data_IF_678433541723
#
_entry.id   IF_678433541723
#
_cell.length_a   1.000
_cell.length_b   1.000
_cell.length_c   1.000
_cell.angle_alpha   90.00
_cell.angle_beta   90.00
_cell.angle_gamma   90.00
#
_symmetry.space_group_name_H-M   'P 1'
#
loop_
_entity.id
_entity.type
_entity.pdbx_description
1 polymer ?
#
# COMPACT_ATOMS: atom_id res chain seq x y z
N UNK A 1 -0.27 45.71 -11.17
CA UNK A 1 0.16 44.50 -10.71
C UNK A 1 -0.86 43.20 -11.32
N UNK A 2 -0.34 42.63 -11.83
CA UNK A 2 -1.18 41.50 -12.32
C UNK A 2 -1.53 40.44 -11.25
N UNK A 3 -3.00 40.10 -11.01
CA UNK A 3 -3.52 39.32 -9.81
C UNK A 3 -2.87 37.90 -11.10
N UNK A 4 -1.58 37.32 -11.08
CA UNK A 4 -1.90 36.37 -11.51
C UNK A 4 -2.33 34.84 -10.30
N UNK A 5 -3.61 34.72 -10.12
CA UNK A 5 -4.09 33.38 -9.92
C UNK A 5 -3.80 32.02 -10.10
N UNK A 6 -2.09 32.24 -9.51
CA UNK A 6 -1.43 31.18 -9.21
C UNK A 6 -2.16 30.13 -9.84
N UNK A 7 -2.05 29.50 -11.02
CA UNK A 7 -2.45 28.36 -11.61
C UNK A 7 -2.56 27.08 -10.23
N UNK A 8 -3.21 26.27 -9.87
CA UNK A 8 -3.21 25.24 -8.98
C UNK A 8 -2.45 24.05 -9.47
N UNK A 9 -1.31 23.95 -9.24
CA UNK A 9 -1.01 22.22 -9.17
C UNK A 9 -1.48 21.37 -9.54
N UNK A 10 -1.34 20.48 -10.89
CA UNK A 10 -1.85 19.58 -11.63
C UNK A 10 -1.36 18.13 -10.64
N UNK A 11 -2.04 17.29 -10.13
CA UNK A 11 -1.22 16.11 -9.79
C UNK A 11 -2.19 14.95 -9.98
N UNK A 12 -1.44 14.17 -10.85
CA UNK A 12 -1.89 12.27 -11.30
C UNK A 12 -1.59 11.55 -10.89
N UNK A 13 -2.32 10.75 -9.99
CA UNK A 13 -2.07 9.59 -9.00
C UNK A 13 -1.98 8.50 -10.30
N UNK A 14 -0.25 7.66 -10.88
CA UNK A 14 -0.51 6.83 -11.61
C UNK A 14 -1.02 5.35 -10.84
N UNK A 15 -1.57 4.57 -10.61
CA UNK A 15 -1.99 3.15 -9.94
C UNK A 15 -2.10 2.04 -11.36
N UNK A 16 -1.80 0.58 -10.76
CA UNK A 16 -2.16 -0.30 -10.84
C UNK A 16 -2.96 -1.50 -10.66
N UNK A 17 -3.82 -1.60 -11.21
CA UNK A 17 -5.09 -2.58 -10.78
C UNK A 17 -4.35 -3.63 -10.89
N UNK A 18 -5.68 -4.72 -10.01
CA UNK A 18 -5.13 -6.26 -10.18
C UNK A 18 -6.11 -6.70 -11.11
N UNK A 19 -6.28 -7.84 -12.02
CA UNK A 19 -6.80 -8.88 -12.24
C UNK A 19 -6.59 -9.96 -11.73
N UNK A 20 -7.64 -10.50 -11.15
CA UNK A 20 -8.10 -11.83 -10.67
C UNK A 20 -8.35 -12.69 -11.28
N UNK A 21 -7.68 -13.17 -12.21
CA UNK A 21 -7.51 -14.10 -13.10
C UNK A 21 -7.32 -15.36 -12.37
N UNK A 22 -8.46 -15.93 -12.17
CA UNK A 22 -8.57 -17.39 -11.51
C UNK A 22 -7.84 -18.30 -12.67
N UNK A 23 -6.59 -18.91 -12.18
CA UNK A 23 -6.07 -19.96 -12.97
C UNK A 23 -6.90 -21.12 -13.37
N UNK A 24 -8.06 -21.26 -13.86
CA UNK A 24 -8.53 -22.20 -14.08
C UNK A 24 -7.95 -22.40 -15.94
N UNK A 25 -7.58 -23.62 -15.50
CA UNK A 25 -7.21 -24.37 -17.00
C UNK A 25 -5.59 -23.98 -17.34
N UNK A 26 -5.13 -24.87 -16.88
CA UNK A 26 -3.27 -25.20 -17.37
C UNK A 26 -3.09 -26.56 -16.54
N UNK A 27 -4.02 -27.35 -17.35
CA UNK A 27 -3.95 -29.25 -17.72
C UNK A 27 -4.24 -29.12 -18.84
N UNK A 28 -3.28 -29.72 -19.64
CA UNK A 28 -3.31 -30.29 -21.26
C UNK A 28 -1.56 -29.96 -21.64
N UNK A 29 -0.92 -29.94 -20.54
CA UNK A 29 0.27 -31.16 -21.14
C UNK A 29 1.11 -31.74 -20.11
N UNK A 30 1.50 -32.96 -20.05
CA UNK A 30 1.57 -33.75 -18.68
C UNK A 30 3.81 -34.29 -18.88
N UNK A 31 4.39 -32.78 -18.50
CA UNK A 31 5.99 -33.14 -18.68
C UNK A 31 6.38 -31.31 -19.06
N UNK A 32 7.28 -31.54 -17.35
CA UNK A 32 8.15 -30.72 -17.11
C UNK A 32 8.36 -30.46 -15.85
N UNK A 33 9.03 -31.42 -14.96
CA UNK A 33 9.66 -31.09 -13.79
C UNK A 33 11.25 -31.25 -14.04
N UNK A 34 11.78 -30.13 -13.50
CA UNK A 34 13.40 -29.74 -13.06
C UNK A 34 14.51 -30.21 -14.76
N UNK A 35 14.57 -29.17 -15.20
CA UNK A 35 16.23 -29.21 -15.30
C UNK A 35 16.92 -27.23 -15.90
N UNK A 36 17.85 -26.75 -15.16
CA UNK A 36 18.43 -25.39 -15.84
C UNK A 36 19.36 -26.06 -17.26
N UNK A 37 19.06 -25.63 -18.20
CA UNK A 37 20.27 -25.36 -19.46
C UNK A 37 19.94 -24.77 -20.45
N UNK A 38 20.40 -23.88 -20.90
CA UNK A 38 20.07 -23.39 -22.31
C UNK A 38 19.27 -23.16 -23.35
N UNK A 39 17.97 -22.77 -23.59
CA UNK A 39 18.20 -22.52 -25.06
C UNK A 39 17.35 -20.62 -25.67
N UNK A 40 17.71 -20.15 -26.52
CA UNK A 40 16.92 -18.84 -26.41
C UNK A 40 15.51 -19.68 -27.76
N UNK A 41 14.68 -18.87 -27.26
CA UNK A 41 13.51 -18.52 -28.24
C UNK A 41 12.36 -18.58 -27.24
N UNK A 42 12.27 -16.86 -27.10
CA UNK A 42 11.12 -16.14 -26.65
C UNK A 42 10.06 -15.88 -28.00
N UNK A 43 9.18 -16.16 -28.35
CA UNK A 43 8.38 -15.70 -29.40
C UNK A 43 6.83 -17.11 -29.32
N UNK A 44 6.24 -17.48 -29.11
CA UNK A 44 4.71 -18.50 -29.18
C UNK A 44 3.80 -18.96 -28.59
N UNK A 45 3.68 -17.95 -27.97
CA UNK A 45 2.28 -18.16 -26.97
C UNK A 45 1.46 -16.76 -26.93
N UNK A 46 0.72 -16.06 -27.73
CA UNK A 46 0.00 -14.91 -27.78
C UNK A 46 -1.08 -15.22 -28.79
N UNK A 47 -2.29 -15.95 -28.12
CA UNK A 47 -3.37 -15.41 -28.46
C UNK A 47 -4.76 -16.31 -27.78
N UNK A 48 -5.42 -16.15 -27.09
CA UNK A 48 -6.65 -16.54 -26.78
C UNK A 48 -7.13 -16.55 -25.96
N UNK A 49 -7.79 -15.68 -25.32
CA UNK A 49 -8.96 -15.07 -23.71
C UNK A 49 -9.57 -14.06 -24.23
N UNK A 50 -11.05 -14.00 -24.82
CA UNK A 50 -12.17 -12.89 -24.84
C UNK A 50 -12.15 -12.23 -23.37
N UNK A 51 -12.76 -11.37 -23.06
CA UNK A 51 -13.21 -10.58 -22.57
C UNK A 51 -14.15 -11.02 -21.56
N UNK A 52 -14.07 -11.57 -19.99
CA UNK A 52 -14.87 -11.43 -19.01
C UNK A 52 -14.28 -10.01 -18.17
N UNK A 53 -14.86 -9.06 -18.18
CA UNK A 53 -14.48 -7.45 -17.73
C UNK A 53 -14.76 -8.44 -16.07
N UNK A 54 -13.70 -8.86 -15.37
CA UNK A 54 -12.88 -8.61 -13.26
C UNK A 54 -12.75 -7.15 -13.14
N UNK A 55 -13.49 -7.19 -12.17
CA UNK A 55 -13.53 -5.67 -11.75
C UNK A 55 -11.77 -5.57 -11.52
N UNK A 56 -10.97 -3.80 -11.97
CA UNK A 56 -9.97 -3.44 -11.53
C UNK A 56 -10.01 -3.58 -10.27
N UNK A 57 -8.81 -4.02 -9.42
CA UNK A 57 -9.03 -3.81 -8.37
C UNK A 57 -8.25 -2.50 -7.71
N UNK A 58 -8.28 -1.15 -7.19
CA UNK A 58 -7.37 -0.36 -7.02
C UNK A 58 -7.11 -0.31 -5.64
N UNK A 59 -8.17 -0.46 -4.39
CA UNK A 59 -8.76 -0.96 -3.06
C UNK A 59 -7.77 -2.13 -2.50
N UNK A 60 -7.06 -3.18 -3.41
CA UNK A 60 -5.78 -3.98 -3.23
C UNK A 60 -4.65 -3.55 -3.55
N UNK A 61 -4.34 -1.87 -3.68
CA UNK A 61 -3.53 -1.72 -3.79
C UNK A 61 -2.65 -0.70 -3.05
N UNK A 62 -1.17 -0.63 -3.06
CA UNK A 62 -0.65 0.46 -1.77
C UNK A 62 -0.91 2.06 -2.17
N UNK A 63 -1.39 2.11 -3.42
CA UNK A 63 -1.99 3.24 -4.29
C UNK A 63 -3.37 3.87 -3.28
N UNK A 64 -4.32 3.30 -2.61
CA UNK A 64 -5.90 3.38 -1.71
C UNK A 64 -5.05 4.89 -0.66
N UNK A 65 -4.25 4.34 -0.04
CA UNK A 65 -3.48 5.47 0.86
C UNK A 65 -3.05 6.71 0.56
N UNK A 66 -2.60 6.74 -0.94
CA UNK A 66 -2.25 7.91 -1.16
C UNK A 66 -3.55 8.38 -2.27
N UNK A 67 -4.68 8.33 -2.64
CA UNK A 67 -5.93 8.62 -2.54
C UNK A 67 -6.39 8.69 -1.86
N UNK A 68 -6.72 8.71 -0.09
CA UNK A 68 -6.63 9.29 1.11
C UNK A 68 -6.41 10.41 1.09
N UNK A 69 -4.89 10.33 1.01
CA UNK A 69 -3.77 11.64 1.39
C UNK A 69 -4.11 12.35 0.54
N UNK A 70 -4.56 12.53 -0.78
CA UNK A 70 -4.83 13.74 -1.88
C UNK A 70 -6.22 13.65 -1.74
N UNK A 71 -6.85 13.41 -1.08
CA UNK A 71 -7.77 14.27 -0.62
C UNK A 71 -8.31 15.26 0.78
N UNK A 72 -7.14 14.86 1.26
CA UNK A 72 -6.84 16.06 2.33
C UNK A 72 -5.60 16.74 2.08
N UNK A 73 -4.95 17.05 1.30
CA UNK A 73 -5.07 17.75 0.09
C UNK A 73 -4.97 18.98 0.05
N UNK A 74 -4.80 20.30 0.23
CA UNK A 74 -5.15 21.45 -0.14
C UNK A 74 -4.56 22.50 -1.40
N UNK A 75 -4.95 23.15 -2.11
CA UNK A 75 -4.45 24.14 -3.12
C UNK A 75 -4.28 23.42 -4.22
N UNK A 76 -4.55 21.72 -4.67
CA UNK A 76 -4.52 21.08 -5.36
C UNK A 76 -5.32 20.89 -6.45
N UNK A 77 -5.39 20.35 -7.81
CA UNK A 77 -6.43 19.63 -8.29
C UNK A 77 -5.35 18.29 -8.80
N UNK A 78 -6.27 17.20 -8.07
CA UNK A 78 -6.01 15.90 -8.78
C UNK A 78 -6.86 14.80 -9.37
N UNK A 79 -6.29 14.02 -10.35
CA UNK A 79 -6.40 13.12 -11.22
C UNK A 79 -6.32 11.59 -10.78
N UNK A 80 -6.88 10.72 -11.24
CA UNK A 80 -6.43 9.21 -11.34
C UNK A 80 -5.93 8.54 -12.56
N UNK A 81 -4.71 8.21 -12.96
CA UNK A 81 -4.79 7.37 -14.06
C UNK A 81 -4.44 5.90 -13.74
N UNK A 82 -4.77 4.61 -14.05
CA UNK A 82 -4.90 3.24 -14.03
C UNK A 82 -4.61 2.75 -15.35
N UNK A 83 -3.58 1.92 -14.70
CA UNK A 83 -3.03 1.23 -15.32
C UNK A 83 -3.08 -0.68 -15.47
N UNK A 84 -3.56 -1.77 -16.33
CA UNK A 84 -4.03 -2.74 -15.86
C UNK A 84 -3.07 -3.31 -16.21
N UNK A 85 -2.34 -4.41 -15.23
CA UNK A 85 -1.67 -5.28 -15.79
C UNK A 85 -1.65 -6.25 -16.39
N UNK A 86 -0.48 -6.27 -17.14
CA UNK A 86 -0.14 -7.47 -18.68
C UNK A 86 -0.71 -9.34 -17.74
N UNK A 87 -1.19 -10.39 -18.84
CA UNK A 87 -1.52 -11.67 -18.65
C UNK A 87 -0.62 -12.18 -17.33
N UNK A 88 0.75 -11.30 -17.53
CA UNK A 88 1.88 -12.48 -16.70
C UNK A 88 2.19 -11.43 -15.29
N UNK A 89 0.88 -10.56 -14.79
CA UNK A 89 0.78 -10.37 -13.36
C UNK A 89 1.91 -9.03 -13.33
N UNK A 90 2.73 -8.60 -14.70
CA UNK A 90 4.11 -7.31 -14.66
C UNK A 90 3.24 -6.18 -14.73
N UNK A 91 4.06 -5.42 -14.41
CA UNK A 91 3.78 -3.67 -14.91
C UNK A 91 3.93 -3.40 -16.19
N UNK A 92 2.86 -2.98 -16.55
CA UNK A 92 2.57 -2.75 -18.02
C UNK A 92 3.17 -1.72 -18.41
N UNK A 93 4.09 -1.90 -19.69
CA UNK A 93 5.50 -0.87 -20.74
C UNK A 93 4.63 0.39 -20.48
N UNK A 94 3.21 1.16 -20.51
CA UNK A 94 3.05 2.34 -20.23
C UNK A 94 3.02 3.06 -18.76
N UNK A 95 3.19 1.99 -17.92
CA UNK A 95 3.86 2.42 -16.44
C UNK A 95 5.66 2.80 -16.28
N UNK A 96 6.41 2.13 -17.24
CA UNK A 96 7.38 1.91 -17.06
C UNK A 96 8.19 3.05 -17.99
N UNK A 97 7.21 3.60 -18.82
CA UNK A 97 7.36 5.15 -19.27
C UNK A 97 7.28 6.34 -18.23
N UNK A 98 6.46 6.04 -17.47
CA UNK A 98 6.34 7.04 -16.37
C UNK A 98 7.35 7.16 -15.51
N UNK A 99 7.90 6.04 -15.10
CA UNK A 99 8.89 5.46 -14.06
C UNK A 99 9.78 4.48 -14.09
N UNK A 100 11.21 4.19 -14.41
CA UNK A 100 11.77 2.97 -14.59
C UNK A 100 11.56 1.77 -14.09
N UNK A 101 11.27 1.62 -12.77
CA UNK A 101 10.84 0.96 -11.86
C UNK A 101 9.23 0.05 -12.21
N UNK A 102 8.68 1.00 -13.10
CA UNK A 102 6.89 0.36 -12.82
C UNK A 102 6.31 0.18 -12.08
N UNK A 103 6.82 0.76 -10.91
CA UNK A 103 5.56 0.15 -9.69
C UNK A 103 4.74 1.24 -9.31
N UNK A 104 3.74 1.05 -8.55
CA UNK A 104 3.10 1.96 -8.35
C UNK A 104 2.75 1.95 -6.84
N UNK A 105 2.31 2.82 -5.86
CA UNK A 105 2.18 4.25 -6.41
C UNK A 105 3.30 5.20 -7.31
N UNK A 106 2.95 6.05 -8.42
CA UNK A 106 3.54 6.49 -8.84
C UNK A 106 2.42 8.30 -8.97
N UNK A 107 3.50 9.39 -8.81
CA UNK A 107 2.77 10.82 -8.92
C UNK A 107 3.93 11.23 -10.15
N UNK A 108 2.68 12.36 -10.67
CA UNK A 108 3.42 13.33 -11.78
C UNK A 108 2.81 14.35 -11.47
N UNK A 109 3.66 15.54 -11.35
CA UNK A 109 3.00 17.20 -10.93
C UNK A 109 3.10 18.50 -11.66
N UNK A 110 2.04 18.36 -12.42
CA UNK A 110 1.99 19.47 -13.00
C UNK A 110 2.26 20.92 -12.47
N UNK A 111 3.03 21.74 -12.77
CA UNK A 111 3.02 23.14 -12.42
C UNK A 111 3.58 24.27 -13.92
N UNK A 112 2.89 25.36 -13.13
CA UNK A 112 3.99 26.34 -14.32
C UNK A 112 5.74 26.99 -13.95
N UNK A 113 6.29 26.55 -13.13
CA UNK A 113 6.97 26.75 -12.87
C UNK A 113 8.09 25.50 -13.45
N UNK A 114 7.77 24.41 -14.11
CA UNK A 114 8.06 23.37 -14.18
C UNK A 114 8.25 23.31 -15.66
N UNK A 115 9.38 22.94 -16.84
CA UNK A 115 9.16 22.90 -18.11
C UNK A 115 8.78 21.26 -18.22
N UNK A 116 8.74 20.49 -17.32
CA UNK A 116 7.89 19.30 -17.56
C UNK A 116 7.71 18.70 -16.02
N UNK A 117 6.58 17.57 -16.45
CA UNK A 117 6.05 17.30 -15.02
C UNK A 117 7.27 16.79 -14.15
N UNK A 118 7.37 16.84 -12.55
CA UNK A 118 7.75 16.51 -11.57
C UNK A 118 6.83 14.98 -11.28
N UNK A 119 7.88 13.74 -11.69
CA UNK A 119 7.44 12.29 -11.08
C UNK A 119 8.01 11.72 -10.13
N UNK A 120 7.46 11.38 -9.08
CA UNK A 120 7.86 10.95 -7.70
C UNK A 120 7.52 9.42 -7.53
N UNK A 121 8.04 8.58 -7.31
CA UNK A 121 7.90 7.51 -7.24
C UNK A 121 8.29 6.91 -5.35
N UNK A 122 8.02 5.87 -4.81
CA UNK A 122 7.97 5.63 -3.27
C UNK A 122 7.38 6.05 -2.57
N UNK A 123 6.16 5.29 -1.54
CA UNK A 123 5.68 6.00 -1.15
C UNK A 123 5.48 6.98 -0.14
N UNK A 124 6.80 6.12 0.75
CA UNK A 124 6.90 7.20 1.47
C UNK A 124 7.61 9.10 1.06
N UNK A 125 8.81 8.58 -0.08
CA UNK A 125 8.75 10.25 -0.41
C UNK A 125 7.65 11.27 -1.25
N UNK A 126 6.44 10.37 -2.10
CA UNK A 126 5.03 10.73 -2.09
C UNK A 126 4.48 11.61 -0.91
N UNK A 127 4.19 10.78 -0.01
CA UNK A 127 3.54 11.18 0.99
C UNK A 127 4.37 12.68 1.50
N UNK A 128 5.59 12.57 2.03
CA UNK A 128 6.45 13.44 2.45
C UNK A 128 6.04 14.68 1.55
N UNK A 129 6.65 14.74 0.09
CA UNK A 129 5.62 16.28 -0.56
C UNK A 129 4.47 16.26 -0.35
N UNK A 130 3.65 15.60 -0.11
CA UNK A 130 2.20 15.75 -0.91
C UNK A 130 1.91 16.74 1.11
N UNK A 131 2.46 16.37 2.21
CA UNK A 131 2.97 16.81 3.43
C UNK A 131 3.24 18.23 3.45
N UNK A 132 4.43 18.37 2.89
CA UNK A 132 5.21 19.84 2.84
C UNK A 132 4.29 20.93 2.24
N UNK A 133 4.08 20.36 1.00
CA UNK A 133 3.21 21.67 -0.12
C UNK A 133 1.66 21.62 0.22
N UNK A 134 1.25 20.12 0.37
CA UNK A 134 -0.35 20.41 0.22
C UNK A 134 -1.05 19.98 1.58
N UNK A 135 -0.36 18.98 2.43
CA UNK A 135 -1.29 18.93 3.61
C UNK A 135 -0.69 18.32 5.12
N UNK A 136 -0.23 20.20 5.08
CA UNK A 136 1.09 20.48 6.53
C UNK A 136 -0.01 20.10 7.48
N UNK A 137 -1.11 20.03 7.54
CA UNK A 137 -1.68 20.07 8.95
C UNK A 137 -1.82 18.91 9.17
N UNK A 138 -1.12 17.37 8.47
CA UNK A 138 -1.05 16.26 8.60
C UNK A 138 0.58 16.02 9.26
N UNK A 139 1.16 16.68 9.25
CA UNK A 139 2.10 16.77 9.96
C UNK A 139 2.32 17.31 11.51
N UNK A 140 2.84 16.57 12.70
CA UNK A 140 2.35 16.84 13.88
C UNK A 140 3.33 18.37 14.20
N UNK A 141 3.56 19.00 14.98
CA UNK A 141 4.17 19.89 15.48
C UNK A 141 5.78 19.41 16.22
N UNK A 142 7.31 19.61 15.18
CA UNK A 142 8.64 18.52 15.54
C UNK A 142 8.74 19.40 16.40
N UNK A 143 9.26 20.61 16.73
CA UNK A 143 9.53 20.59 18.17
C UNK A 143 8.65 21.33 19.49
N UNK A 144 8.74 20.66 20.30
CA UNK A 144 8.71 21.93 22.18
C UNK A 144 8.88 23.18 21.65
N UNK A 145 8.00 24.02 21.87
CA UNK A 145 8.27 25.03 22.43
C UNK A 145 9.90 25.98 22.75
N UNK A 146 10.49 26.55 21.91
CA UNK A 146 11.93 27.01 22.40
C UNK A 146 13.24 25.92 22.30
N UNK A 147 12.55 25.13 22.05
CA UNK A 147 13.64 23.60 22.04
C UNK A 147 14.16 23.14 20.46
N UNK A 148 13.52 24.41 19.45
CA UNK A 148 14.66 24.47 18.09
C UNK A 148 15.30 23.72 17.55
N UNK A 149 16.11 23.09 17.08
CA UNK A 149 17.20 22.19 16.96
C UNK A 149 18.02 21.49 18.11
N UNK A 150 17.43 21.71 19.07
CA UNK A 150 17.73 20.47 20.37
C UNK A 150 18.11 19.18 20.22
N UNK A 151 18.74 18.20 20.26
CA UNK A 151 18.56 16.76 20.78
C UNK A 151 17.57 16.75 21.83
N UNK A 152 16.98 16.10 21.28
CA UNK A 152 15.58 15.50 22.36
C UNK A 152 14.96 16.83 22.95
N UNK A 153 14.75 17.59 21.79
CA UNK A 153 13.57 18.87 21.60
C UNK A 153 12.77 18.43 21.05
N UNK A 154 12.22 17.24 20.42
CA UNK A 154 11.36 16.88 19.43
C UNK A 154 10.21 16.58 20.33
N UNK A 155 8.50 16.79 20.00
CA UNK A 155 8.01 16.18 20.55
C UNK A 155 7.74 14.78 20.35
N UNK A 156 7.13 14.34 21.27
CA UNK A 156 6.85 12.66 21.31
C UNK A 156 6.11 12.00 20.26
N UNK A 157 4.70 13.05 19.55
CA UNK A 157 3.76 13.14 18.46
C UNK A 157 4.73 13.13 16.91
N UNK A 158 5.53 14.01 17.16
CA UNK A 158 6.57 13.70 16.15
C UNK A 158 7.94 13.02 15.36
N UNK A 159 8.23 12.27 16.58
CA UNK A 159 9.10 11.53 16.67
C UNK A 159 7.85 9.73 16.45
N UNK A 160 7.55 9.71 16.72
CA UNK A 160 6.16 8.89 16.46
C UNK A 160 5.70 8.99 15.15
N UNK A 161 5.30 9.90 14.95
CA UNK A 161 4.97 10.24 13.00
C UNK A 161 6.34 9.82 12.67
N UNK A 162 7.49 10.41 12.37
CA UNK A 162 8.72 10.10 11.50
C UNK A 162 8.92 8.61 11.75
N UNK A 163 9.05 7.81 13.15
CA UNK A 163 8.82 6.61 13.53
C UNK A 163 7.92 5.68 12.40
N UNK A 164 6.98 6.22 12.42
CA UNK A 164 5.71 5.20 11.31
C UNK A 164 6.20 5.46 9.91
N UNK A 165 6.41 6.75 9.84
CA UNK A 165 6.76 6.87 8.46
C UNK A 165 7.68 6.24 7.66
N UNK A 166 8.53 5.55 8.04
CA UNK A 166 9.43 4.78 7.69
C UNK A 166 8.97 3.32 8.26
N UNK A 167 8.91 2.98 9.25
CA UNK A 167 7.90 1.66 9.92
C UNK A 167 7.27 0.80 8.70
N UNK A 168 5.95 1.69 8.47
CA UNK A 168 5.36 0.86 7.80
C UNK A 168 5.34 0.59 6.63
N UNK A 169 6.62 0.25 5.82
CA UNK A 169 6.85 -0.04 4.43
C UNK A 169 8.59 -1.28 5.05
N UNK A 170 9.25 -0.39 5.75
CA UNK A 170 10.37 -0.89 6.24
C UNK A 170 10.32 -2.18 6.43
N UNK A 171 9.25 -2.35 7.71
CA UNK A 171 9.23 -3.10 8.63
C UNK A 171 7.70 -4.10 8.83
N UNK A 172 6.74 -3.37 8.57
CA UNK A 172 5.49 -4.22 8.67
C UNK A 172 4.95 -4.76 7.84
N UNK A 173 4.96 -3.55 6.44
CA UNK A 173 4.54 -4.38 5.18
C UNK A 173 5.31 -5.31 4.19
N UNK A 174 6.83 -5.18 4.70
CA UNK A 174 8.02 -6.16 4.22
C UNK A 174 7.68 -7.62 5.11
N UNK A 175 7.59 -7.62 6.33
CA UNK A 175 7.29 -8.77 6.75
C UNK A 175 5.77 -9.21 6.39
N UNK A 176 4.64 -8.35 6.11
CA UNK A 176 3.16 -8.60 5.86
C UNK A 176 3.13 -9.09 4.78
N UNK A 177 4.21 -8.65 3.60
CA UNK A 177 4.40 -9.66 2.29
C UNK A 177 5.25 -10.91 2.00
N UNK A 178 6.00 -10.86 3.23
CA UNK A 178 6.89 -12.68 2.92
C UNK A 178 6.05 -13.41 3.51
N UNK A 179 4.98 -12.91 4.71
CA UNK A 179 3.86 -13.62 5.00
C UNK A 179 2.90 -14.24 4.01
N UNK A 180 2.25 -13.12 2.91
CA UNK A 180 1.43 -13.93 1.96
C UNK A 180 2.09 -14.41 0.70
N UNK A 181 3.51 -14.07 0.28
CA UNK A 181 4.27 -14.96 -0.71
C UNK A 181 4.03 -16.46 -0.12
N UNK A 182 4.94 -16.72 1.63
CA UNK A 182 4.60 -17.98 1.67
C UNK A 182 3.11 -18.78 2.10
N UNK A 183 2.46 -17.93 2.23
CA UNK A 183 0.70 -18.47 2.19
C UNK A 183 0.54 -18.89 0.85
N UNK A 184 0.81 -18.18 -0.12
CA UNK A 184 0.47 -18.58 -1.51
C UNK A 184 1.18 -19.48 -2.14
N UNK A 185 2.29 -19.86 -1.62
CA UNK A 185 3.19 -21.27 -1.33
C UNK A 185 2.74 -22.35 -0.91
N UNK A 186 1.71 -22.13 -0.05
CA UNK A 186 1.20 -23.13 1.15
C UNK A 186 -0.01 -23.68 0.58
N UNK A 187 -0.68 -22.47 0.14
CA UNK A 187 -2.29 -22.50 -0.01
C UNK A 187 -2.98 -22.15 -1.48
N UNK A 188 -1.84 -21.88 -2.81
CA UNK A 188 -2.04 -22.18 -4.20
C UNK A 188 -2.67 -23.52 -4.71
N UNK A 189 -4.09 -23.18 -4.94
CA UNK A 189 -4.81 -23.85 -5.48
C UNK A 189 -4.53 -24.70 -7.45
N UNK A 190 -3.36 -23.96 -7.86
CA UNK A 190 -2.69 -24.69 -9.02
C UNK A 190 -1.34 -26.03 -8.90
N UNK A 191 -1.01 -25.92 -7.32
CA UNK A 191 -0.39 -27.06 -6.91
C UNK A 191 -0.89 -27.96 -7.21
N UNK A 192 -0.10 -29.38 -7.73
CA UNK A 192 -1.05 -30.59 -7.69
C UNK A 192 -1.23 -31.57 -6.57
N UNK A 193 -2.29 -31.64 -6.20
CA UNK A 193 -2.60 -32.35 -5.03
C UNK A 193 -1.24 -33.36 -3.98
N UNK A 194 -0.60 -34.13 -5.03
CA UNK A 194 0.41 -34.55 -4.39
C UNK A 194 1.86 -33.82 -3.72
N UNK A 195 2.00 -32.84 -4.25
CA UNK A 195 2.76 -31.88 -3.86
C UNK A 195 2.58 -31.20 -2.60
N UNK A 196 1.15 -30.71 -2.57
CA UNK A 196 0.90 -29.72 -1.55
C UNK A 196 1.08 -30.11 -0.15
N UNK A 197 1.15 -31.60 0.62
CA UNK A 197 1.71 -31.69 1.79
C UNK A 197 3.12 -31.43 1.71
N UNK A 198 3.57 -31.39 0.99
CA UNK A 198 5.32 -30.84 0.96
C UNK A 198 5.12 -29.38 1.14
N UNK A 199 4.59 -28.28 0.14
CA UNK A 199 4.64 -27.20 0.47
C UNK A 199 3.80 -26.38 1.33
N UNK A 200 2.89 -27.21 1.89
CA UNK A 200 2.52 -26.84 3.21
C UNK A 200 3.21 -27.08 4.21
N UNK A 201 4.23 -28.01 4.06
CA UNK A 201 5.04 -28.66 5.48
C UNK A 201 6.66 -27.60 5.42
N UNK A 202 7.08 -27.29 4.14
CA UNK A 202 7.78 -26.01 3.80
C UNK A 202 7.14 -24.32 4.56
N UNK A 203 6.01 -23.88 4.28
CA UNK A 203 5.15 -22.96 4.54
C UNK A 203 5.20 -22.98 6.08
N UNK A 204 4.81 -24.09 6.65
CA UNK A 204 4.35 -23.68 8.43
C UNK A 204 6.17 -24.01 8.82
N UNK A 205 7.08 -24.51 8.46
CA UNK A 205 8.10 -24.23 9.07
C UNK A 205 8.83 -22.79 8.61
N UNK A 206 8.70 -22.57 7.80
CA UNK A 206 9.00 -20.76 7.67
C UNK A 206 8.07 -20.10 8.55
N UNK A 207 7.17 -20.58 8.97
CA UNK A 207 6.13 -19.84 10.12
C UNK A 207 6.40 -20.07 11.40
N UNK A 208 6.80 -21.37 11.46
CA UNK A 208 7.32 -21.88 12.96
C UNK A 208 8.91 -21.44 13.62
N UNK A 209 9.58 -20.86 12.54
CA UNK A 209 11.10 -20.67 12.50
C UNK A 209 11.25 -18.56 12.91
N UNK A 210 10.39 -18.43 12.08
CA UNK A 210 10.77 -16.67 11.92
C UNK A 210 9.11 -16.04 11.82
N UNK A 211 7.99 -16.58 10.93
CA UNK A 211 6.97 -15.61 11.22
C UNK A 211 5.80 -15.27 12.02
N UNK A 212 5.94 -16.06 12.51
CA UNK A 212 4.83 -16.30 13.85
C UNK A 212 5.66 -15.54 15.17
N UNK A 213 6.53 -15.46 15.39
CA UNK A 213 7.13 -14.84 16.66
C UNK A 213 7.29 -13.20 15.85
N UNK A 214 8.19 -13.30 14.79
CA UNK A 214 8.10 -11.70 14.41
C UNK A 214 6.82 -10.97 14.17
N UNK A 215 5.66 -11.57 13.89
CA UNK A 215 3.79 -11.25 13.48
C UNK A 215 3.83 -10.51 14.92
N UNK A 216 3.69 -11.68 15.88
CA UNK A 216 3.58 -11.10 17.25
C UNK A 216 4.01 -10.34 17.91
N UNK A 217 5.82 -10.17 17.48
CA UNK A 217 6.35 -8.98 17.74
C UNK A 217 5.77 -7.33 17.42
N UNK A 218 5.37 -7.38 16.09
CA UNK A 218 5.03 -6.50 15.56
C UNK A 218 3.34 -6.04 16.34
N UNK A 219 2.35 -7.05 16.44
CA UNK A 219 0.99 -6.83 16.87
C UNK A 219 0.86 -6.03 18.21
N UNK A 220 1.99 -6.99 19.11
CA UNK A 220 2.18 -6.69 20.29
C UNK A 220 3.04 -5.24 20.56
N UNK A 221 4.16 -4.87 19.97
CA UNK A 221 4.53 -3.48 19.70
C UNK A 221 2.97 -2.95 19.73
N UNK A 222 2.33 -2.42 18.16
CA UNK A 222 1.39 -1.83 17.66
C UNK A 222 0.43 -1.97 18.70
N UNK A 223 -0.15 -2.86 19.74
CA UNK A 223 -1.34 -2.53 20.77
C UNK A 223 -0.86 -2.06 21.88
N UNK A 224 0.33 -1.92 22.00
CA UNK A 224 1.48 -1.26 23.55
C UNK A 224 1.57 0.32 22.77
N UNK A 225 1.62 0.36 21.56
CA UNK A 225 1.79 1.84 21.44
C UNK A 225 0.76 2.46 20.94
N UNK A 226 -0.56 2.04 20.45
CA UNK A 226 -1.84 2.61 20.62
C UNK A 226 -2.24 3.03 22.17
N UNK A 227 -1.77 1.69 23.26
CA UNK A 227 -2.07 2.14 24.94
C UNK A 227 -1.75 2.88 24.89
N UNK A 228 -0.38 4.06 24.51
CA UNK A 228 0.43 4.60 24.98
C UNK A 228 0.36 6.14 24.29
N UNK A 229 -0.68 6.64 23.10
CA UNK A 229 -0.78 7.22 22.33
C UNK A 229 -0.64 8.76 22.87
N UNK A 230 0.51 9.67 22.79
CA UNK A 230 0.82 10.92 23.42
C UNK A 230 -0.79 11.73 23.33
N UNK A 231 -0.52 12.23 24.90
CA UNK A 231 -1.81 12.64 25.22
C UNK A 231 -3.30 12.11 25.45
N UNK A 232 -2.82 10.44 25.22
CA UNK A 232 -4.18 9.55 25.28
C UNK A 232 -4.77 9.83 24.01
N UNK A 233 -4.04 9.71 22.94
CA UNK A 233 -4.36 10.09 21.73
C UNK A 233 -5.34 8.69 21.48
N UNK A 234 -6.16 8.94 20.10
CA UNK A 234 -6.80 7.91 19.38
C UNK A 234 -6.35 7.58 18.90
N UNK A 235 -5.09 8.32 17.69
CA UNK A 235 -4.34 7.70 16.81
C UNK A 235 -3.04 7.02 17.18
N UNK A 236 -1.82 6.81 16.29
CA UNK A 236 -0.56 6.51 16.48
C UNK A 236 -0.12 7.33 16.70
N UNK A 237 0.34 8.74 16.73
CA UNK A 237 0.99 9.60 16.94
C UNK A 237 0.15 11.02 17.73
N UNK A 238 -0.39 10.07 18.47
CA UNK A 238 -1.63 11.22 19.28
C UNK A 238 -2.75 11.43 18.62
N UNK A 239 -3.94 13.19 19.24
CA UNK A 239 -5.14 13.28 19.21
C UNK A 239 -5.58 13.37 17.86
N UNK A 240 -4.20 13.88 16.73
CA UNK A 240 -4.60 14.34 15.80
C UNK A 240 -4.39 12.99 14.71
N UNK A 241 -5.37 13.35 13.65
CA UNK A 241 -4.47 12.06 12.45
C UNK A 241 -3.53 12.96 12.01
N UNK A 242 -2.42 12.03 11.61
CA UNK A 242 -1.29 12.53 10.53
C UNK A 242 -1.17 11.35 9.29
N UNK A 243 -0.23 12.04 8.48
CA UNK A 243 0.28 11.14 6.96
C UNK A 243 0.49 9.87 7.32
N UNK A 244 1.05 9.16 8.86
CA UNK A 244 1.87 7.86 9.06
C UNK A 244 0.63 7.13 9.81
N UNK A 245 -0.55 7.91 10.04
CA UNK A 245 -1.59 6.77 10.37
C UNK A 245 -2.44 6.44 8.91
N UNK A 246 -2.40 7.22 8.06
CA UNK A 246 -3.20 7.14 6.95
C UNK A 246 -2.08 5.86 6.22
N UNK A 247 -0.81 5.99 6.31
CA UNK A 247 0.23 5.27 5.89
C UNK A 247 0.44 4.01 6.03
N UNK A 248 0.22 3.92 7.18
CA UNK A 248 -0.06 2.66 8.42
C UNK A 248 -1.36 1.83 7.80
N UNK A 249 -2.44 2.80 7.44
CA UNK A 249 -4.09 2.31 7.12
C UNK A 249 -3.75 1.00 5.98
N UNK A 250 -3.30 1.06 5.35
CA UNK A 250 -2.70 -0.51 4.25
C UNK A 250 -2.48 -1.84 4.92
N UNK A 251 -1.22 -1.74 5.77
CA UNK A 251 -0.31 -2.83 6.15
C UNK A 251 -1.50 -3.37 7.60
N UNK A 252 -2.43 -2.74 8.10
CA UNK A 252 -3.21 -2.76 9.00
C UNK A 252 -4.77 -3.53 8.62
N UNK A 253 -5.21 -2.55 7.52
CA UNK A 253 -6.46 -3.96 6.82
C UNK A 253 -5.88 -4.78 5.88
N UNK A 254 -4.78 -4.88 5.57
CA UNK A 254 -4.39 -6.12 4.96
C UNK A 254 -4.22 -6.87 6.18
N UNK A 255 -3.22 -6.95 7.05
CA UNK A 255 -3.46 -7.83 8.14
C UNK A 255 -4.49 -8.31 9.07
N UNK A 256 -5.67 -7.33 9.08
CA UNK A 256 -7.18 -8.00 9.86
C UNK A 256 -7.73 -8.41 9.04
N UNK A 257 -7.87 -8.24 7.66
CA UNK A 257 -8.67 -9.03 6.34
C UNK A 257 -7.93 -10.45 6.36
N UNK A 258 -6.61 -10.52 6.59
CA UNK A 258 -5.90 -11.88 6.36
C UNK A 258 -5.85 -12.55 7.52
N UNK A 259 -6.42 -12.27 8.64
CA UNK A 259 -6.50 -13.24 9.95
C UNK A 259 -4.94 -12.40 10.76
N UNK A 260 -4.25 -12.28 10.19
CA UNK A 260 -2.63 -12.07 10.82
C UNK A 260 -2.28 -12.06 12.41
N UNK A 261 -3.52 -11.48 13.11
CA UNK A 261 -3.59 -11.75 14.39
C UNK A 261 -5.23 -11.63 14.78
N UNK A 262 -5.22 -11.99 15.99
CA UNK A 262 -6.42 -12.27 16.85
C UNK A 262 -7.35 -11.10 17.29
N UNK A 263 -8.28 -10.42 16.52
CA UNK A 263 -8.53 -9.40 17.50
C UNK A 263 -9.44 -9.23 18.52
N UNK A 264 -9.39 -10.32 19.19
CA UNK A 264 -9.78 -10.89 20.84
C UNK A 264 -8.39 -10.26 21.53
N UNK A 265 -7.69 -10.51 21.02
CA UNK A 265 -6.05 -10.80 21.77
C UNK A 265 -5.60 -8.71 21.22
N UNK A 266 -5.70 -8.46 20.07
CA UNK A 266 -5.42 -6.91 20.09
C UNK A 266 -6.41 -6.59 20.34
N UNK A 267 -7.38 -5.98 20.89
CA UNK A 267 -8.37 -5.05 20.87
C UNK A 267 -8.30 -3.23 20.37
N UNK A 268 -6.86 -2.86 21.17
CA UNK A 268 -7.14 -1.61 20.65
C UNK A 268 -6.12 -1.32 19.18
N UNK A 269 -5.47 -2.01 18.70
CA UNK A 269 -4.80 -2.64 17.14
C UNK A 269 -6.04 -2.42 16.63
N UNK A 270 -7.22 -3.70 16.67
CA UNK A 270 -8.25 -4.21 15.93
C UNK A 270 -9.12 -2.90 15.91
N UNK A 271 -9.56 -2.16 16.91
CA UNK A 271 -10.51 -0.75 16.95
C UNK A 271 -9.81 0.19 16.50
N UNK A 272 -8.82 0.34 16.43
CA UNK A 272 -8.12 1.51 15.74
C UNK A 272 -7.89 1.25 14.46
N UNK A 273 -7.88 0.42 13.53
CA UNK A 273 -8.04 -0.38 11.97
C UNK A 273 -8.98 0.09 11.34
N UNK A 274 -10.25 -0.32 12.56
CA UNK A 274 -11.51 -0.38 12.16
C UNK A 274 -12.06 1.42 12.29
N UNK A 275 -11.81 2.17 13.34
CA UNK A 275 -11.83 3.49 13.13
C UNK A 275 -11.25 4.01 11.74
N UNK A 276 -9.80 4.07 11.80
CA UNK A 276 -9.58 4.40 10.25
C UNK A 276 -10.45 3.83 8.92
N UNK A 277 -10.49 2.88 8.80
CA UNK A 277 -11.72 2.34 7.91
C UNK A 277 -13.25 3.28 7.82
N UNK A 278 -13.44 3.47 8.78
CA UNK A 278 -14.36 4.21 9.34
C UNK A 278 -14.36 5.64 9.01
N UNK A 279 -12.65 6.15 8.61
CA UNK A 279 -12.65 7.63 8.73
C UNK A 279 -13.37 8.76 7.84
N UNK A 280 -13.91 9.76 8.03
CA UNK A 280 -14.45 10.27 6.63
C UNK A 280 -13.81 10.26 5.31
N UNK A 281 -12.45 10.90 5.57
CA UNK A 281 -11.22 10.94 4.70
C UNK A 281 -11.23 9.50 4.09
N UNK A 282 -11.41 8.54 4.18
CA UNK A 282 -10.90 6.88 3.71
C UNK A 282 -12.30 6.79 3.30
N UNK A 283 -13.24 6.69 3.59
CA UNK A 283 -14.80 6.23 2.74
C UNK A 283 -15.28 7.55 1.56
N UNK A 284 -14.55 8.66 2.03
CA UNK A 284 -14.15 9.71 0.75
C UNK A 284 -13.81 9.37 -0.53
N UNK A 285 -12.44 9.01 -0.38
CA UNK A 285 -11.22 7.86 -0.77
C UNK A 285 -12.07 7.64 -1.83
N UNK A 286 -12.38 6.05 -1.30
CA UNK A 286 -12.76 4.90 -1.56
C UNK A 286 -14.08 5.38 -2.83
N UNK A 287 -14.87 6.40 -2.28
CA UNK A 287 -16.08 7.34 -2.91
C UNK A 287 -15.80 7.97 -4.44
N UNK A 288 -14.35 8.36 -3.95
CA UNK A 288 -13.89 9.09 -5.40
C UNK A 288 -13.14 8.29 -5.98
N UNK A 289 -12.36 7.30 -6.06
CA UNK A 289 -12.47 5.90 -6.73
C UNK A 289 -13.05 5.66 -7.37
N UNK A 290 -14.30 5.23 -6.94
CA UNK A 290 -15.57 4.63 -7.46
C UNK A 290 -16.02 5.53 -8.72
N UNK A 291 -16.31 6.53 -7.96
CA UNK A 291 -16.47 7.54 -9.15
C UNK A 291 -15.74 7.86 -10.23
N UNK A 292 -14.22 7.87 -10.18
CA UNK A 292 -13.44 7.91 -11.45
C UNK A 292 -13.20 6.37 -12.33
N UNK A 293 -12.97 5.61 -11.28
CA UNK A 293 -13.34 4.03 -12.40
C UNK A 293 -14.35 3.71 -13.08
N UNK A 294 -15.72 3.81 -11.83
CA UNK A 294 -16.86 3.42 -12.52
C UNK A 294 -16.87 1.83 -11.65
N UNK A 295 -16.00 1.47 -10.77
CA UNK A 295 -16.09 -0.03 -10.29
C UNK A 295 -16.39 0.24 -8.60
N UNK A 296 -17.25 -0.53 -8.23
CA UNK A 296 -16.99 -0.97 -6.57
C UNK A 296 -15.99 -1.06 -5.96
N UNK A 297 -16.09 -0.66 -4.77
CA UNK A 297 -14.94 -1.21 -3.47
C UNK A 297 -15.76 -2.48 -2.98
N UNK A 298 -14.68 -3.49 -3.31
CA UNK A 298 -14.91 -4.71 -2.23
C UNK A 298 -14.05 -4.65 -1.06
N UNK A 299 -14.03 -4.67 -0.16
CA UNK A 299 -12.77 -5.19 1.11
C UNK A 299 -12.61 -6.74 0.58
N UNK A 300 -11.14 -7.27 1.41
CA UNK A 300 -10.48 -7.94 0.87
C UNK A 300 -11.44 -9.12 1.89
N UNK A 301 -11.92 -10.27 1.21
CA UNK A 301 -12.64 -11.44 2.43
C UNK A 301 -11.90 -11.79 2.61
#
# INVERSE_FOLDING_TARGET
MADQSLEKPKVTLHCITYRFETLTNLTGDTSLVIIATKSDDYNGISRLITDKFLPNRLNQSRSQRIVWLLQECKGIDWDLKIYKRDSDSLAPPALKKIHPLGKSPVISIETPALAKPLVLAESGTIIEYLCDHFAQHLVPKRYQDGKDGQVGGETEEWLRFRMYMHYAEGSLMSTLLLAMVIDNIGDNPATPFFIRPITRAISSKVYSIFLTNTLKTHFDFLEQQLATSPGDGKYLCGAELTAADIFMTFPLVAALNKKKYDAARYPKLSGYTKMMENHEGYKASIKKTEELTGEKYELLP
#
